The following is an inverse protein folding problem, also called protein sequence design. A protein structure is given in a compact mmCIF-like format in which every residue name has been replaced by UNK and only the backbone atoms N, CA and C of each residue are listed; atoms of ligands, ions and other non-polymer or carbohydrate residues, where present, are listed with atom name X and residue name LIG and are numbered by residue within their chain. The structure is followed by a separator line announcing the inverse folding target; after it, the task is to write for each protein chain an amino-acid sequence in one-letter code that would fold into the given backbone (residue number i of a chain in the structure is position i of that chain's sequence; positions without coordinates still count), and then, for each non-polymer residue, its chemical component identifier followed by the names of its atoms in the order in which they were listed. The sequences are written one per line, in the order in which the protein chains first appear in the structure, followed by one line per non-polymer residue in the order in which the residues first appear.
data_IF_910831173610
#
_entry.id   IF_910831173610
#
_cell.length_a   1.000
_cell.length_b   1.000
_cell.length_c   1.000
_cell.angle_alpha   90.00
_cell.angle_beta   90.00
_cell.angle_gamma   90.00
#
_symmetry.space_group_name_H-M   'P 1'
#
loop_
_entity.id
_entity.type
_entity.pdbx_description
1 polymer ?
#
# COMPACT_ATOMS: atom_id res chain seq x y z
N UNK A 1 -23.80 2.59 -5.07
CA UNK A 1 -22.40 3.23 -5.24
C UNK A 1 -21.40 2.29 -4.73
N UNK A 2 -21.55 1.28 -3.94
CA UNK A 2 -20.58 0.22 -3.19
C UNK A 2 -19.86 -0.45 -4.31
N UNK A 3 -20.48 -0.73 -5.39
CA UNK A 3 -20.05 -1.73 -6.68
C UNK A 3 -18.78 -1.16 -7.31
N UNK A 4 -18.08 -0.50 -7.14
CA UNK A 4 -17.12 0.35 -7.84
C UNK A 4 -15.81 -0.21 -6.46
N UNK A 5 -15.81 -0.21 -5.46
CA UNK A 5 -14.71 0.03 -4.38
C UNK A 5 -15.46 -1.60 -4.33
N UNK A 6 -15.81 -2.65 -3.89
CA UNK A 6 -15.60 -3.58 -4.21
C UNK A 6 -15.43 -4.56 -5.24
N UNK A 7 -15.45 -4.25 -6.18
CA UNK A 7 -14.98 -5.04 -7.25
C UNK A 7 -13.68 -4.54 -7.26
N UNK A 8 -13.11 -3.02 -6.65
CA UNK A 8 -11.38 -3.19 -6.57
C UNK A 8 -10.80 -3.85 -5.57
N UNK A 9 -11.57 -4.07 -4.48
CA UNK A 9 -11.03 -5.14 -3.16
C UNK A 9 -11.34 -6.43 -3.75
N UNK A 10 -12.18 -7.15 -4.33
CA UNK A 10 -12.21 -7.96 -5.03
C UNK A 10 -10.70 -8.48 -6.26
N UNK A 11 -10.47 -7.48 -6.70
CA UNK A 11 -9.32 -7.88 -8.03
C UNK A 11 -8.41 -7.75 -7.15
N UNK A 12 -8.03 -6.80 -6.33
CA UNK A 12 -6.53 -6.85 -5.32
C UNK A 12 -6.07 -8.15 -4.30
N UNK A 13 -7.84 -8.26 -3.99
CA UNK A 13 -7.50 -9.72 -3.23
C UNK A 13 -6.82 -11.19 -3.77
N UNK A 14 -7.83 -10.90 -5.09
CA UNK A 14 -7.38 -12.15 -6.25
C UNK A 14 -5.93 -11.94 -6.68
N UNK A 15 -5.09 -10.53 -6.84
CA UNK A 15 -4.17 -10.49 -7.21
C UNK A 15 -2.96 -11.40 -6.35
N UNK A 16 -3.63 -11.23 -4.79
CA UNK A 16 -2.41 -11.22 -3.54
C UNK A 16 -2.91 -12.78 -3.42
N UNK A 17 -4.17 -13.91 -3.31
CA UNK A 17 -4.04 -14.80 -3.45
C UNK A 17 -3.44 -15.38 -4.87
N UNK A 18 -3.14 -15.01 -6.08
CA UNK A 18 -2.29 -15.83 -7.29
C UNK A 18 -0.75 -15.49 -6.86
N UNK A 19 -0.37 -14.96 -5.76
CA UNK A 19 0.97 -14.56 -5.47
C UNK A 19 1.23 -16.35 -4.33
N UNK A 20 0.16 -17.13 -4.18
CA UNK A 20 0.45 -18.07 -3.37
C UNK A 20 1.58 -18.07 -2.06
N UNK A 21 1.41 -16.75 -1.60
CA UNK A 21 2.07 -16.83 -0.07
C UNK A 21 4.01 -15.86 -0.74
N UNK A 22 4.35 -16.07 -2.15
CA UNK A 22 5.42 -15.21 -2.39
C UNK A 22 5.21 -13.67 -2.69
N UNK A 23 6.21 -13.22 -3.14
CA UNK A 23 6.47 -11.56 -3.32
C UNK A 23 5.64 -11.20 -4.21
N UNK A 24 4.77 -10.37 -4.78
CA UNK A 24 4.69 -9.87 -5.87
C UNK A 24 6.14 -9.23 -6.87
N UNK A 25 6.04 -9.17 -8.11
CA UNK A 25 6.64 -8.27 -9.32
C UNK A 25 6.37 -6.77 -8.48
N UNK A 26 7.32 -6.18 -8.13
CA UNK A 26 7.71 -4.82 -7.50
C UNK A 26 8.81 -3.88 -8.30
N UNK A 27 8.65 -4.26 -9.85
CA UNK A 27 10.25 -3.51 -10.33
C UNK A 27 9.85 -2.21 -9.94
N UNK A 28 8.31 -2.15 -11.13
CA UNK A 28 7.93 -0.84 -11.00
C UNK A 28 7.22 0.04 -9.81
N UNK A 29 6.89 -0.50 -8.92
CA UNK A 29 6.00 -0.13 -7.31
C UNK A 29 7.02 0.65 -6.78
N UNK A 30 6.01 1.79 -6.39
CA UNK A 30 6.77 3.15 -6.12
C UNK A 30 6.96 2.68 -4.66
N UNK A 31 7.42 3.11 -4.34
CA UNK A 31 8.62 3.03 -2.68
C UNK A 31 8.05 4.32 -1.47
N UNK A 32 7.50 3.44 -0.48
CA UNK A 32 6.77 4.65 0.62
C UNK A 32 8.17 4.17 1.58
N UNK A 33 8.12 5.43 2.01
CA UNK A 33 9.28 5.72 3.49
C UNK A 33 8.98 5.99 3.93
N UNK A 34 9.46 6.05 5.85
CA UNK A 34 8.46 7.11 7.06
C UNK A 34 7.31 6.67 6.72
N UNK A 35 6.85 5.61 7.04
CA UNK A 35 5.31 4.86 6.64
C UNK A 35 4.58 5.14 8.14
N UNK A 36 3.57 5.34 8.35
CA UNK A 36 2.86 4.80 9.18
C UNK A 36 1.17 4.24 9.06
N UNK A 37 0.81 3.20 9.70
CA UNK A 37 -0.48 2.52 9.54
C UNK A 37 -1.70 3.10 10.55
N UNK A 38 -2.44 4.10 9.53
CA UNK A 38 -3.42 4.70 9.81
C UNK A 38 -4.96 3.57 9.75
N UNK A 39 -5.54 3.53 10.87
CA UNK A 39 -6.84 2.91 10.52
C UNK A 39 -7.84 3.72 10.96
N UNK A 40 -9.14 4.02 10.50
CA UNK A 40 -10.31 4.58 10.35
C UNK A 40 -11.78 3.53 10.78
N UNK A 41 -13.17 3.94 10.74
CA UNK A 41 -13.58 3.13 11.71
C UNK A 41 -14.41 1.51 10.10
N UNK A 42 -13.61 2.60 9.02
CA UNK A 42 -14.06 1.71 7.48
C UNK A 42 -13.17 1.09 6.91
N UNK A 43 -11.38 1.77 7.41
CA UNK A 43 -10.69 1.07 6.27
C UNK A 43 -9.17 1.09 7.14
N UNK A 44 -8.53 0.78 6.57
CA UNK A 44 -6.97 0.97 6.95
C UNK A 44 -5.81 1.32 5.53
N UNK A 45 -5.10 2.35 5.48
CA UNK A 45 -4.55 3.29 4.65
C UNK A 45 -2.93 3.40 5.35
N UNK A 46 -2.18 3.72 4.37
CA UNK A 46 -0.72 4.66 5.08
C UNK A 46 -0.25 5.75 4.72
N UNK A 47 0.18 6.48 5.52
CA UNK A 47 0.47 7.82 5.23
C UNK A 47 2.21 7.79 5.43
N UNK A 48 2.74 7.79 4.26
CA UNK A 48 4.87 8.10 3.88
C UNK A 48 4.79 8.95 3.35
N UNK A 49 6.18 9.01 2.96
CA UNK A 49 6.92 9.77 2.13
C UNK A 49 7.31 8.78 0.61
N UNK A 50 6.89 9.48 -0.68
CA UNK A 50 6.57 8.20 -2.08
C UNK A 50 7.74 8.88 -2.66
N UNK A 51 8.25 7.99 -3.61
CA UNK A 51 9.38 7.96 -4.28
C UNK A 51 8.86 6.83 -5.47
N UNK A 52 9.19 7.27 -6.99
CA UNK A 52 9.09 6.58 -8.02
C UNK A 52 7.56 6.73 -8.64
N UNK A 53 6.52 7.49 -7.87
CA UNK A 53 5.19 7.69 -8.16
C UNK A 53 4.53 8.37 -9.56
N UNK A 54 4.12 7.36 -10.13
CA UNK A 54 3.77 7.91 -11.56
C UNK A 54 3.14 9.12 -11.94
N UNK A 55 2.31 9.95 -10.66
CA UNK A 55 1.58 10.82 -10.66
C UNK A 55 1.80 12.03 -9.42
N UNK A 56 2.85 11.39 -8.84
CA UNK A 56 3.08 11.75 -7.46
C UNK A 56 4.68 12.52 -7.53
N UNK A 57 5.25 13.04 -7.20
CA UNK A 57 6.52 14.01 -7.52
C UNK A 57 7.13 13.14 -5.83
N UNK A 58 8.62 13.18 -6.19
CA UNK A 58 9.24 12.11 -5.30
C UNK A 58 9.39 13.20 -3.93
N UNK A 59 9.57 12.34 -3.22
CA UNK A 59 9.86 13.14 -1.40
C UNK A 59 8.39 13.59 -1.08
N UNK A 60 7.23 13.55 -1.57
CA UNK A 60 5.68 13.43 -1.16
C UNK A 60 5.12 13.08 -0.25
N UNK A 61 4.65 13.45 0.69
CA UNK A 61 4.05 13.28 1.63
C UNK A 61 3.02 12.94 1.11
N UNK A 62 2.55 11.47 1.37
CA UNK A 62 1.29 10.81 0.49
C UNK A 62 0.43 9.71 1.29
N UNK A 63 -1.08 10.04 1.62
CA UNK A 63 -2.11 9.51 1.77
C UNK A 63 -2.16 7.89 0.64
N UNK A 64 -2.40 7.10 0.82
CA UNK A 64 -2.40 5.74 -0.32
C UNK A 64 -3.38 6.01 -0.18
N UNK A 65 -4.15 5.13 -1.41
CA UNK A 65 -5.86 4.92 -1.23
C UNK A 65 -5.33 3.04 -0.13
N UNK A 66 -6.92 3.18 0.18
CA UNK A 66 -7.25 1.62 1.28
C UNK A 66 -6.01 0.94 0.81
N UNK A 67 -5.99 0.10 2.59
CA UNK A 67 -4.50 -1.27 2.59
C UNK A 67 -5.65 -2.12 2.19
N UNK A 68 -5.47 -3.11 1.12
CA UNK A 68 -5.82 -4.57 0.97
C UNK A 68 -5.11 -5.64 1.76
N UNK A 69 -3.65 -5.31 1.57
CA UNK A 69 -2.61 -6.30 2.36
C UNK A 69 -1.31 -5.65 2.87
N UNK A 70 -0.94 -6.46 3.67
CA UNK A 70 0.88 -6.27 3.92
C UNK A 70 1.59 -7.53 4.28
N UNK A 71 2.41 -7.71 3.72
CA UNK A 71 3.26 -8.42 3.99
C UNK A 71 3.87 -8.83 5.34
N UNK A 72 4.15 -9.63 5.97
CA UNK A 72 4.12 -10.37 7.65
C UNK A 72 6.00 -9.38 7.63
N UNK A 73 6.75 -9.57 7.03
CA UNK A 73 7.94 -8.79 6.56
C UNK A 73 7.86 -7.15 6.72
N UNK A 74 6.65 -6.75 6.10
CA UNK A 74 6.54 -5.51 6.34
C UNK A 74 7.43 -4.44 5.00
N UNK A 75 7.55 -5.17 4.22
CA UNK A 75 8.53 -4.69 2.66
C UNK A 75 7.88 -4.57 1.75
N UNK A 76 6.31 -5.01 1.80
CA UNK A 76 5.30 -4.38 0.78
C UNK A 76 4.08 -4.25 1.38
N UNK A 77 3.43 -3.72 0.26
CA UNK A 77 2.12 -3.39 0.65
C UNK A 77 0.86 -3.47 -0.34
N UNK A 78 -0.36 -3.91 -0.78
CA UNK A 78 -1.14 -3.98 -1.66
C UNK A 78 -2.31 -3.05 -1.35
N UNK A 79 -2.73 -1.83 -1.85
CA UNK A 79 -3.45 -0.94 -1.89
C UNK A 79 -4.48 -1.53 -3.02
N UNK A 80 -5.67 -0.83 -2.67
CA UNK A 80 -6.60 -0.75 -3.69
C UNK A 80 -6.38 -0.13 -5.29
N UNK A 81 -5.31 0.60 -5.46
CA UNK A 81 -4.74 1.11 -6.61
C UNK A 81 -3.31 0.35 -7.08
N UNK A 82 -2.30 0.55 -6.23
CA UNK A 82 -1.02 -0.26 -6.59
C UNK A 82 -0.33 -0.99 -5.18
N UNK A 83 0.47 -1.70 -5.91
CA UNK A 83 1.63 -2.54 -4.68
C UNK A 83 2.63 -1.42 -4.55
N UNK A 84 2.89 -0.99 -3.12
CA UNK A 84 4.33 -0.20 -2.73
C UNK A 84 5.47 -1.29 -2.38
N UNK A 85 6.43 -0.86 -2.24
CA UNK A 85 8.01 -1.28 -1.83
C UNK A 85 7.75 -0.40 -0.72
N UNK A 86 7.62 -0.98 0.83
CA UNK A 86 7.77 -0.29 2.25
C UNK A 86 9.50 -0.19 2.65
N UNK A 87 10.03 0.65 3.17
CA UNK A 87 11.03 0.98 3.37
C UNK A 87 11.03 1.36 5.12
N UNK A 88 11.38 2.25 5.64
CA UNK A 88 11.82 2.57 7.42
C UNK A 88 10.14 2.89 7.14
N UNK A 89 9.37 2.34 8.56
CA UNK A 89 8.15 2.48 9.31
C UNK A 89 8.75 3.90 9.40
N UNK A 90 7.71 5.27 9.78
CA UNK A 90 7.84 6.06 11.02
C UNK A 90 8.14 6.03 12.01
N UNK A 91 9.50 6.37 12.59
CA UNK A 91 9.78 6.34 14.06
C UNK A 91 8.54 6.75 14.83
N UNK A 92 7.75 5.77 15.59
CA UNK A 92 6.57 5.62 16.59
C UNK A 92 7.55 6.54 17.98
N UNK A 93 7.57 7.79 17.19
CA UNK A 93 8.28 8.81 18.97
C UNK A 93 7.12 9.02 20.04
N UNK A 94 6.91 8.25 20.50
CA UNK A 94 5.95 8.36 21.63
C UNK A 94 4.42 8.48 21.69
#
# INVERSE_FOLDING_TARGET
MCDDADRRIAFALREIEALGGGAPDLADAPALDHWRLVRDEESAFLIGIVTGHPRIADGRLTRTSQLVAMNRGRTWARTLSRFYRLYAPADDAG
#
